data_IF_591141182469
#
_entry.id   IF_591141182469
#
_cell.length_a   1.000
_cell.length_b   1.000
_cell.length_c   1.000
_cell.angle_alpha   90.00
_cell.angle_beta   90.00
_cell.angle_gamma   90.00
#
_symmetry.space_group_name_H-M   'P 1'
#
loop_
_entity.id
_entity.type
_entity.pdbx_description
1 polymer ?
#
# COMPACT_ATOMS: atom_id res chain seq x y z
N UNK A 1 9.07 -5.37 10.09
CA UNK A 1 9.03 -3.92 9.09
C UNK A 1 10.49 -3.58 9.60
N UNK A 2 11.38 -3.90 8.96
CA UNK A 2 12.88 -2.92 8.92
C UNK A 2 13.01 -1.58 7.91
N UNK A 3 12.54 -0.56 9.18
CA UNK A 3 12.68 1.01 8.63
C UNK A 3 14.26 1.57 8.14
N UNK A 4 14.41 1.51 6.86
CA UNK A 4 15.95 1.65 6.72
C UNK A 4 16.04 3.26 7.03
N UNK A 5 16.96 3.42 7.22
CA UNK A 5 18.03 4.62 8.08
C UNK A 5 17.65 5.82 6.92
N UNK A 6 17.15 6.67 7.35
CA UNK A 6 16.82 8.03 6.80
C UNK A 6 18.19 9.02 7.19
N UNK A 7 19.06 8.60 6.92
CA UNK A 7 20.77 9.93 7.13
C UNK A 7 20.29 11.01 6.41
N UNK A 8 20.37 12.18 7.56
CA UNK A 8 20.99 13.39 6.97
C UNK A 8 20.49 13.92 5.64
N UNK A 9 19.20 14.84 5.56
CA UNK A 9 18.19 15.25 4.57
C UNK A 9 17.22 15.76 4.94
N UNK A 10 16.51 16.53 4.78
CA UNK A 10 15.00 16.81 4.89
C UNK A 10 14.28 15.50 4.37
N UNK A 11 13.41 15.03 5.42
CA UNK A 11 12.56 13.28 5.67
C UNK A 11 11.64 13.64 4.41
N UNK A 12 11.72 12.79 3.51
CA UNK A 12 10.77 12.94 2.42
C UNK A 12 10.23 11.63 2.36
N UNK A 13 8.84 11.38 2.37
CA UNK A 13 7.65 10.22 2.25
C UNK A 13 7.06 10.49 0.58
N UNK A 14 7.94 10.26 -0.13
CA UNK A 14 7.06 10.18 -1.80
C UNK A 14 8.08 9.07 -2.33
N UNK A 15 6.93 8.77 -3.29
CA UNK A 15 7.60 7.59 -4.21
C UNK A 15 8.56 6.54 -3.22
N UNK A 16 7.85 6.30 -2.22
CA UNK A 16 8.39 5.56 -1.13
C UNK A 16 8.20 3.83 -1.51
N UNK A 17 9.15 2.96 -2.11
CA UNK A 17 9.00 2.10 -2.65
C UNK A 17 8.32 0.86 -1.18
N UNK A 18 6.83 0.05 -0.95
CA UNK A 18 6.71 -0.96 -0.38
C UNK A 18 6.83 -2.36 -0.58
N UNK A 19 7.11 -3.43 0.23
CA UNK A 19 7.03 -4.60 -0.34
C UNK A 19 6.35 -5.59 0.61
N UNK A 20 5.10 -6.64 -0.18
CA UNK A 20 4.24 -6.93 0.53
C UNK A 20 4.66 -8.56 0.63
N UNK A 21 4.77 -9.20 1.43
CA UNK A 21 4.71 -10.65 1.58
C UNK A 21 3.92 -11.08 2.59
N UNK A 22 3.98 -12.91 1.84
CA UNK A 22 3.02 -13.27 2.91
C UNK A 22 1.72 -14.47 2.25
N UNK A 23 1.59 -15.18 1.95
CA UNK A 23 0.25 -16.16 0.86
C UNK A 23 -0.71 -15.77 1.19
N UNK A 24 -1.54 -15.87 0.01
CA UNK A 24 -3.11 -15.06 -0.74
C UNK A 24 -2.61 -13.95 -1.28
N UNK A 25 -1.96 -13.33 -1.41
CA UNK A 25 -1.78 -12.70 -2.48
C UNK A 25 -0.85 -12.69 -3.75
N UNK A 26 -1.29 -12.00 -4.90
CA UNK A 26 -0.91 -11.98 -5.89
C UNK A 26 0.70 -11.32 -6.17
N UNK A 27 1.38 -12.16 -5.38
CA UNK A 27 2.59 -12.25 -5.07
C UNK A 27 3.35 -12.07 -6.68
N UNK A 28 4.73 -11.29 -6.69
CA UNK A 28 5.75 -11.32 -8.00
C UNK A 28 5.46 -9.98 -9.42
N UNK A 29 4.61 -9.56 -8.89
CA UNK A 29 4.02 -8.53 -9.52
C UNK A 29 5.13 -7.13 -8.91
N UNK A 30 5.07 -6.00 -10.00
CA UNK A 30 5.62 -4.67 -9.26
C UNK A 30 4.18 -3.48 -9.77
N UNK A 31 3.95 -2.87 -8.53
CA UNK A 31 2.67 -1.95 -8.96
C UNK A 31 2.47 -0.68 -8.76
N UNK A 32 2.74 0.20 -9.60
CA UNK A 32 3.36 1.50 -9.25
C UNK A 32 2.04 2.52 -9.16
N UNK A 33 1.82 3.06 -8.05
CA UNK A 33 0.75 4.24 -7.64
C UNK A 33 0.99 5.81 -6.93
N UNK A 34 0.00 6.37 -7.90
CA UNK A 34 -0.69 6.51 -8.63
C UNK A 34 -0.32 6.04 -10.14
N UNK A 35 -1.10 5.75 -11.36
CA UNK A 35 -0.82 5.57 -12.68
C UNK A 35 -0.16 6.68 -12.70
N UNK A 36 0.32 6.76 -13.77
CA UNK A 36 1.36 8.19 -14.72
C UNK A 36 -0.02 8.91 -15.19
N UNK A 37 -0.80 8.49 -15.19
CA UNK A 37 -1.73 9.51 -15.66
C UNK A 37 -2.76 10.48 -14.62
N UNK A 38 -2.30 10.03 -13.53
CA UNK A 38 -3.11 10.63 -12.10
C UNK A 38 -1.87 11.41 -11.56
N UNK A 39 -2.41 12.59 -11.69
CA UNK A 39 -1.89 13.94 -10.83
C UNK A 39 -2.12 13.81 -9.04
N UNK A 40 -3.19 12.13 -8.57
CA UNK A 40 -3.77 12.35 -7.42
C UNK A 40 -2.47 11.55 -6.51
N UNK A 41 -1.83 12.00 -5.37
CA UNK A 41 -1.02 11.57 -4.86
C UNK A 41 -2.01 10.08 -4.00
N UNK A 42 -1.67 9.17 -4.09
CA UNK A 42 -2.10 7.58 -3.29
C UNK A 42 -1.17 7.56 -1.65
N UNK A 43 -1.76 7.69 -0.74
CA UNK A 43 -1.61 7.19 0.51
C UNK A 43 -0.63 6.19 0.78
N UNK A 44 -0.04 5.90 1.26
CA UNK A 44 0.83 4.16 1.62
C UNK A 44 -0.18 3.90 2.57
N UNK A 45 -1.15 4.54 3.27
CA UNK A 45 -1.68 3.95 4.18
C UNK A 45 -2.92 2.99 3.71
N UNK A 46 -3.22 3.20 2.09
CA UNK A 46 -4.31 2.82 1.54
C UNK A 46 -4.28 1.09 1.37
N UNK A 47 -2.74 0.80 1.45
CA UNK A 47 -2.01 -0.64 1.30
C UNK A 47 -2.50 -1.62 2.96
N UNK A 48 -2.14 -0.57 4.25
CA UNK A 48 -2.74 -1.51 5.41
C UNK A 48 -4.67 -1.49 5.18
N UNK A 49 -4.95 -0.56 4.94
CA UNK A 49 -6.44 -0.81 4.60
C UNK A 49 -6.85 -1.74 3.63
N UNK A 50 -6.68 -1.94 2.58
CA UNK A 50 -6.28 -3.17 1.52
C UNK A 50 -6.38 -4.37 2.14
N UNK A 51 -5.52 -4.66 3.08
CA UNK A 51 -5.07 -5.52 3.60
C UNK A 51 -5.69 -6.26 4.85
N UNK A 52 -6.41 -5.51 5.18
CA UNK A 52 -7.53 -5.44 6.36
C UNK A 52 -8.49 -6.20 6.18
N UNK A 53 -9.08 -5.25 5.10
CA UNK A 53 -10.71 -5.35 4.14
C UNK A 53 -10.57 -6.55 3.65
N UNK A 54 -9.32 -7.20 2.79
CA UNK A 54 -9.37 -8.44 2.13
C UNK A 54 -8.72 -9.78 3.36
N UNK A 55 -8.60 -9.16 4.18
CA UNK A 55 -8.88 -10.29 5.84
C UNK A 55 -10.39 -10.59 6.57
N UNK A 56 -11.28 -9.69 5.55
CA UNK A 56 -13.00 -9.68 6.26
C UNK A 56 -13.24 -8.80 7.27
N UNK A 57 -11.85 -7.40 7.64
CA UNK A 57 -12.24 -6.80 8.40
C UNK A 57 -12.86 -6.02 7.99
N UNK A 58 -14.41 -5.46 8.84
CA UNK A 58 -15.16 -4.16 8.29
C UNK A 58 -15.03 -3.07 8.69
N UNK A 59 -13.78 -2.45 8.05
CA UNK A 59 -13.27 -1.12 8.56
C UNK A 59 -13.06 -0.38 7.27
N UNK A 60 -13.70 1.09 7.09
CA UNK A 60 -13.89 1.79 6.54
C UNK A 60 -12.56 3.45 6.02
N UNK A 61 -11.87 3.06 7.14
CA UNK A 61 -11.12 3.84 7.51
C UNK A 61 -9.55 2.94 8.31
N UNK A 62 -8.32 3.66 7.96
CA UNK A 62 -7.09 3.16 8.99
C UNK A 62 -5.97 4.24 8.61
N UNK A 63 -5.98 4.96 9.72
CA UNK A 63 -4.47 6.11 9.61
C UNK A 63 -5.33 7.18 9.08
N UNK A 64 -4.98 7.35 8.08
CA UNK A 64 -5.12 8.83 7.57
C UNK A 64 -5.64 8.06 6.10
N UNK A 65 -6.10 7.15 5.89
CA UNK A 65 -6.67 6.04 4.36
C UNK A 65 -8.05 6.23 4.72
N UNK A 66 -8.37 6.45 3.43
CA UNK A 66 -10.52 6.52 3.23
C UNK A 66 -10.57 5.57 2.22
N UNK A 67 -9.38 4.68 1.73
CA UNK A 67 -9.67 4.14 0.34
C UNK A 67 -8.54 3.25 0.29
N UNK A 68 -8.74 2.27 -0.65
CA UNK A 68 -8.03 0.66 -0.98
C UNK A 68 -7.02 1.22 -2.10
N UNK A 69 -5.99 0.09 -2.42
CA UNK A 69 -5.11 0.35 -3.50
C UNK A 69 -5.99 -0.59 -4.36
N UNK A 70 -6.29 0.08 -5.58
CA UNK A 70 -7.03 -0.36 -6.71
C UNK A 70 -6.48 -1.55 -7.00
N UNK A 71 -6.90 -2.91 -7.72
CA UNK A 71 -6.32 -3.84 -8.71
C UNK A 71 -5.71 -4.48 -7.21
N UNK A 72 -4.98 -4.45 -6.37
CA UNK A 72 -4.26 -5.16 -5.16
C UNK A 72 -5.43 -6.39 -4.58
N UNK A 73 -5.24 -7.39 -5.06
CA UNK A 73 -6.45 -8.61 -5.17
C UNK A 73 -5.38 -9.46 -4.59
N UNK A 74 -6.71 -10.43 -3.51
CA UNK A 74 -6.19 -11.13 -2.88
C UNK A 74 -6.67 -12.53 -3.98
N UNK A 75 -5.75 -13.72 -3.74
CA UNK A 75 -6.14 -15.10 -4.41
C UNK A 75 -7.36 -15.70 -3.19
N UNK A 76 -8.37 -15.60 -3.52
CA UNK A 76 -9.67 -16.57 -3.32
C UNK A 76 -9.47 -17.95 -3.79
N UNK A 77 -8.62 -18.92 -2.97
CA UNK A 77 -8.74 -20.36 -3.01
C UNK A 77 -10.03 -21.03 -2.67
#
# INVERSE_FOLDING_TARGET
MFGCGMATGPHSTKNLPLVVAGGGFHHGEHKVYPDSESAHRVPAANLLLSILQNHGVEVERFGTSSGTLTDFDWRQS
#
